data_IF_305899025550
#
_entry.id   IF_305899025550
#
_cell.length_a   1.000
_cell.length_b   1.000
_cell.length_c   1.000
_cell.angle_alpha   90.00
_cell.angle_beta   90.00
_cell.angle_gamma   90.00
#
_symmetry.space_group_name_H-M   'P 1'
#
loop_
_entity.id
_entity.type
_entity.pdbx_description
1 polymer ?
#
# COMPACT_ATOMS: atom_id res chain seq x y z
N UNK A 1 12.83 -16.30 -7.89
CA UNK A 1 12.31 -15.41 -7.43
C UNK A 1 10.93 -15.42 -6.96
N UNK A 2 9.96 -16.00 -6.40
CA UNK A 2 8.61 -16.07 -6.36
C UNK A 2 8.23 -14.49 -5.58
N UNK A 3 8.85 -13.65 -4.97
CA UNK A 3 8.84 -12.96 -4.28
C UNK A 3 7.61 -11.89 -4.25
N UNK A 4 7.27 -11.87 -5.18
CA UNK A 4 6.66 -10.28 -5.73
C UNK A 4 5.27 -10.82 -5.66
N UNK A 5 4.14 -9.96 -4.79
CA UNK A 5 3.16 -9.80 -4.94
C UNK A 5 2.65 -8.43 -5.87
N UNK A 6 1.45 -8.43 -7.04
CA UNK A 6 0.73 -7.74 -7.77
C UNK A 6 -0.40 -7.27 -7.40
N UNK A 7 -1.17 -7.94 -6.27
CA UNK A 7 -2.37 -7.63 -5.35
C UNK A 7 -2.46 -6.28 -5.42
N UNK A 8 -3.67 -5.78 -5.58
CA UNK A 8 -4.38 -3.95 -4.98
C UNK A 8 -4.49 -4.43 -2.90
N UNK A 9 -3.41 -3.63 -2.87
CA UNK A 9 -3.57 -4.33 -1.02
C UNK A 9 -4.20 -2.52 -0.64
N UNK A 10 -5.14 -3.20 -0.25
CA UNK A 10 -5.80 -1.67 0.87
C UNK A 10 -4.94 -1.29 1.96
N UNK A 11 -5.24 -0.16 2.00
CA UNK A 11 -4.64 0.56 3.47
C UNK A 11 -5.94 0.84 4.33
N UNK A 12 -5.02 0.95 6.28
CA UNK A 12 -6.13 0.56 7.17
C UNK A 12 -4.95 2.14 7.76
N UNK A 13 -6.06 3.12 8.75
CA UNK A 13 -5.31 4.55 9.35
C UNK A 13 -5.12 3.66 10.59
N UNK A 14 -3.67 3.68 11.10
CA UNK A 14 -3.12 3.67 12.39
C UNK A 14 -2.78 4.66 13.20
N UNK A 15 -2.35 5.23 14.12
CA UNK A 15 -2.02 5.96 15.45
C UNK A 15 -3.05 7.51 15.40
N UNK A 16 -3.93 7.05 16.08
CA UNK A 16 -5.00 8.07 16.23
C UNK A 16 -4.54 10.11 15.90
N UNK A 17 -3.78 9.93 16.78
CA UNK A 17 -3.08 11.11 17.01
C UNK A 17 -2.23 11.66 15.78
N UNK A 18 -2.15 11.38 14.94
CA UNK A 18 -1.09 11.24 13.80
C UNK A 18 -1.65 10.32 12.47
N UNK A 19 -2.86 10.54 11.98
CA UNK A 19 -3.23 9.18 11.35
C UNK A 19 -2.30 8.95 9.93
N UNK A 20 -1.61 7.93 10.33
CA UNK A 20 -0.72 7.11 9.02
C UNK A 20 -1.11 5.98 8.47
N UNK A 21 -1.40 5.84 6.61
CA UNK A 21 -1.59 4.76 6.03
C UNK A 21 -0.81 3.46 6.31
N UNK A 22 -1.72 2.52 6.93
CA UNK A 22 -0.75 1.25 6.47
C UNK A 22 -1.37 0.03 6.04
N UNK A 23 0.10 -0.11 4.88
CA UNK A 23 -0.91 -1.47 3.76
C UNK A 23 -1.08 -2.49 4.50
N UNK A 24 -2.51 -3.18 4.29
CA UNK A 24 -2.64 -4.79 5.18
C UNK A 24 -1.85 -5.87 4.15
N UNK A 25 -1.09 -6.18 4.55
CA UNK A 25 -0.06 -7.58 3.82
C UNK A 25 -0.94 -8.76 4.00
N UNK A 26 -1.88 -8.93 5.15
CA UNK A 26 -2.93 -10.39 5.08
C UNK A 26 -2.85 -11.34 3.71
N UNK A 27 -2.02 -11.40 2.73
CA UNK A 27 -2.34 -11.86 1.43
C UNK A 27 -2.03 -13.05 1.48
N UNK A 28 -2.76 -14.09 0.36
CA UNK A 28 -2.42 -15.62 0.05
C UNK A 28 -1.23 -15.28 -1.10
N UNK A 29 -0.16 -15.78 -1.10
CA UNK A 29 0.95 -15.18 -1.75
C UNK A 29 0.67 -16.74 -2.68
N UNK A 30 0.82 -15.65 -4.12
CA UNK A 30 1.14 -16.66 -5.64
C UNK A 30 2.19 -16.62 -6.42
N UNK A 31 3.21 -17.30 -6.36
CA UNK A 31 4.04 -17.52 -7.37
C UNK A 31 4.36 -17.15 -8.84
N UNK A 32 4.39 -15.95 -9.35
CA UNK A 32 4.29 -15.27 -10.56
C UNK A 32 6.05 -15.00 -11.07
N UNK A 33 5.79 -14.80 -12.69
CA UNK A 33 7.02 -14.47 -13.45
C UNK A 33 7.67 -13.27 -12.91
N UNK A 34 8.88 -12.82 -11.89
CA UNK A 34 9.34 -11.89 -11.02
C UNK A 34 9.94 -10.40 -12.22
N UNK A 35 10.54 -10.99 -13.28
CA UNK A 35 10.91 -10.49 -14.10
C UNK A 35 9.98 -9.54 -14.85
N UNK A 36 9.00 -9.94 -15.83
CA UNK A 36 8.29 -9.60 -16.14
C UNK A 36 7.43 -8.49 -15.30
N UNK A 37 7.26 -8.50 -13.96
CA UNK A 37 6.65 -7.44 -13.05
C UNK A 37 7.56 -6.56 -12.99
N UNK A 38 9.16 -7.22 -12.42
CA UNK A 38 10.28 -6.14 -12.54
C UNK A 38 10.07 -4.95 -13.92
N UNK A 39 9.90 -5.16 -14.56
CA UNK A 39 10.24 -4.57 -15.93
C UNK A 39 9.12 -3.85 -15.89
N UNK A 40 7.47 -4.49 -15.84
CA UNK A 40 6.52 -3.25 -15.51
C UNK A 40 6.37 -2.40 -14.65
N UNK A 41 7.08 -3.01 -13.40
CA UNK A 41 6.97 -2.05 -12.19
C UNK A 41 7.79 -0.96 -12.82
N UNK A 42 9.15 -1.11 -13.53
CA UNK A 42 9.95 0.11 -13.43
C UNK A 42 9.20 1.44 -14.22
N UNK A 43 8.61 0.90 -15.58
CA UNK A 43 8.10 1.43 -16.56
C UNK A 43 6.41 2.48 -15.90
N UNK A 44 5.98 1.45 -14.91
CA UNK A 44 5.05 2.25 -14.25
C UNK A 44 5.02 2.73 -12.86
N UNK A 45 6.27 3.02 -12.44
CA UNK A 45 6.15 3.72 -11.24
C UNK A 45 5.85 5.03 -11.41
N UNK A 46 5.00 5.55 -9.97
CA UNK A 46 4.97 6.63 -9.71
C UNK A 46 5.74 7.67 -9.76
N UNK A 47 5.46 9.43 -9.95
CA UNK A 47 6.76 10.17 -10.00
C UNK A 47 7.20 9.99 -8.93
N UNK A 48 8.67 10.53 -8.77
CA UNK A 48 9.26 10.97 -7.35
C UNK A 48 8.31 12.06 -6.67
N UNK A 49 7.65 12.67 -7.17
CA UNK A 49 7.24 14.30 -6.27
C UNK A 49 5.61 14.15 -7.04
N UNK A 50 4.50 13.41 -5.79
CA UNK A 50 3.47 13.21 -5.48
C UNK A 50 2.35 14.60 -5.18
N UNK A 51 1.70 14.93 -5.85
CA UNK A 51 0.52 16.10 -4.92
C UNK A 51 0.49 16.17 -3.52
N UNK A 52 0.28 16.69 -2.47
CA UNK A 52 0.37 17.08 -1.15
C UNK A 52 -0.87 16.62 -0.61
N UNK A 53 -1.99 16.23 -1.43
CA UNK A 53 -2.73 15.76 -1.24
C UNK A 53 -3.08 13.98 -1.76
N UNK A 54 -2.28 13.78 -2.26
CA UNK A 54 -2.29 12.11 -2.94
C UNK A 54 -3.07 11.15 -2.26
N UNK A 55 -2.90 11.33 -1.07
CA UNK A 55 -3.79 10.10 0.15
C UNK A 55 -4.63 11.03 0.13
N UNK A 56 -6.20 10.79 0.30
CA UNK A 56 -6.87 10.99 1.31
C UNK A 56 -7.23 10.34 2.78
N UNK A 57 -6.73 12.00 3.45
CA UNK A 57 -6.94 11.52 5.03
C UNK A 57 -8.14 11.00 6.05
N UNK A 58 -8.13 10.29 6.59
CA UNK A 58 -9.83 9.44 7.52
C UNK A 58 -10.37 10.70 7.71
N UNK A 59 -11.77 10.41 7.35
CA UNK A 59 -13.07 11.05 7.79
C UNK A 59 -13.32 10.48 9.46
N UNK A 60 -14.03 11.57 9.99
CA UNK A 60 -14.06 11.31 11.32
C UNK A 60 -14.80 10.14 11.84
N UNK A 61 -15.67 9.30 10.97
CA UNK A 61 -16.52 7.89 10.77
C UNK A 61 -15.45 6.67 10.65
N UNK A 62 -14.35 6.77 9.91
CA UNK A 62 -13.36 5.92 9.62
C UNK A 62 -12.56 5.74 11.20
N UNK A 63 -12.56 3.86 11.01
CA UNK A 63 -11.44 3.48 11.83
C UNK A 63 -10.13 3.69 11.97
N UNK A 64 -9.35 4.30 12.62
CA UNK A 64 -8.04 4.41 12.98
C UNK A 64 -7.86 3.14 13.92
N UNK A 65 -6.46 2.73 13.98
CA UNK A 65 -6.14 1.80 14.47
C UNK A 65 -4.99 2.14 15.81
N UNK A 66 -5.01 1.68 17.39
CA UNK A 66 -4.41 2.31 17.62
C UNK A 66 -2.64 2.04 17.64
N UNK A 67 -2.07 0.74 17.07
CA UNK A 67 -1.39 -0.01 16.35
C UNK A 67 -1.34 -0.91 15.38
N UNK A 68 -0.33 -1.37 14.71
CA UNK A 68 -0.51 -2.24 13.63
C UNK A 68 -0.90 -3.44 14.04
N UNK A 69 -2.24 -3.65 12.96
CA UNK A 69 -2.60 -5.26 13.55
C UNK A 69 -1.30 -6.30 12.74
#
# INVERSE_FOLDING_TARGET
>A
MCSVDIGVLGQVWVHPENPEPFVDFNTQHKCRNFEAIRQWAERNQLPETVPQDFLQPPKIEDRVYNEIP
#
